data_IF_743548907836
#
_entry.id   IF_743548907836
#
_cell.length_a   1.000
_cell.length_b   1.000
_cell.length_c   1.000
_cell.angle_alpha   90.00
_cell.angle_beta   90.00
_cell.angle_gamma   90.00
#
_symmetry.space_group_name_H-M   'P 1'
#
loop_
_entity.id
_entity.type
_entity.pdbx_description
1 polymer ?
#
# COMPACT_ATOMS: atom_id res chain seq x y z
N UNK A 1 27.23 8.97 -3.54
CA UNK A 1 25.95 8.97 -2.69
C UNK A 1 24.38 8.81 -3.03
N UNK A 2 23.49 8.27 -3.42
CA UNK A 2 22.16 8.12 -4.11
C UNK A 2 21.17 8.28 -2.64
N UNK A 3 20.65 9.66 -3.33
CA UNK A 3 19.71 10.29 -2.04
C UNK A 3 18.44 10.47 -2.81
N UNK A 4 17.30 9.90 -2.39
CA UNK A 4 15.57 9.96 -2.25
C UNK A 4 14.75 10.73 -1.31
N UNK A 5 13.73 11.36 -1.64
CA UNK A 5 12.68 12.00 -1.03
C UNK A 5 11.29 10.83 -0.93
N UNK A 6 11.11 10.38 0.06
CA UNK A 6 9.89 9.60 0.42
C UNK A 6 9.03 10.24 0.77
N UNK A 7 8.01 10.62 0.31
CA UNK A 7 6.60 11.28 0.56
C UNK A 7 5.63 10.66 0.73
N UNK A 8 4.83 10.98 1.73
CA UNK A 8 3.81 10.29 2.14
C UNK A 8 2.63 11.56 1.61
N UNK A 9 1.81 11.19 2.07
CA UNK A 9 0.60 12.61 1.73
C UNK A 9 -0.22 12.88 3.03
N UNK A 10 0.34 12.63 4.30
CA UNK A 10 0.13 13.61 5.17
C UNK A 10 0.34 14.82 4.65
N UNK A 11 -0.41 16.33 5.96
CA UNK A 11 -0.48 17.39 6.38
C UNK A 11 1.34 18.03 6.32
N UNK A 12 1.99 17.10 6.43
CA UNK A 12 3.81 17.78 6.64
C UNK A 12 4.18 17.96 5.26
N UNK A 13 3.45 16.94 4.22
CA UNK A 13 3.83 17.26 2.79
C UNK A 13 3.92 18.40 2.38
N UNK A 14 3.16 19.77 2.82
CA UNK A 14 2.80 21.14 2.45
C UNK A 14 4.13 21.98 2.92
N UNK A 15 5.08 21.81 4.13
CA UNK A 15 5.82 22.42 4.55
C UNK A 15 7.01 21.93 4.94
N UNK A 16 7.22 20.76 3.25
CA UNK A 16 8.97 20.74 2.91
C UNK A 16 9.82 22.00 2.93
N UNK A 17 11.26 21.89 3.95
CA UNK A 17 11.97 22.93 3.86
C UNK A 17 12.94 22.30 2.51
N UNK A 18 13.45 22.57 1.71
CA UNK A 18 14.01 22.43 0.17
C UNK A 18 15.41 22.44 0.45
N UNK A 19 15.78 23.47 1.13
CA UNK A 19 17.04 23.97 2.06
C UNK A 19 17.63 22.65 2.68
N UNK A 20 16.90 21.38 3.31
CA UNK A 20 17.09 20.97 3.74
C UNK A 20 17.73 19.35 3.21
N UNK A 21 17.44 19.44 2.15
CA UNK A 21 17.30 17.92 0.65
C UNK A 21 18.11 18.91 -0.45
N UNK A 22 19.34 17.42 -1.01
CA UNK A 22 19.99 18.02 -2.23
C UNK A 22 19.04 18.12 -3.04
N UNK A 23 19.64 19.38 -4.29
CA UNK A 23 18.86 19.25 -5.73
C UNK A 23 18.52 18.10 -6.75
N UNK A 24 19.61 17.46 -6.77
CA UNK A 24 19.44 16.16 -7.45
C UNK A 24 18.86 15.06 -6.85
N UNK A 25 17.58 14.78 -6.59
CA UNK A 25 17.20 13.67 -6.03
C UNK A 25 15.47 12.78 -6.36
N UNK A 26 15.72 12.06 -6.00
CA UNK A 26 14.94 11.20 -6.94
C UNK A 26 13.43 11.33 -5.71
N UNK A 27 12.58 10.79 -6.63
CA UNK A 27 11.20 10.85 -5.28
C UNK A 27 10.55 10.12 -5.88
N UNK A 28 9.87 9.36 -4.51
CA UNK A 28 8.95 8.43 -3.97
C UNK A 28 7.52 8.85 -4.12
N UNK A 29 6.82 8.24 -4.57
CA UNK A 29 5.12 8.90 -3.89
C UNK A 29 4.16 8.03 -3.77
N UNK A 30 3.19 7.76 -2.97
CA UNK A 30 2.44 6.94 -2.43
C UNK A 30 0.73 7.16 -2.95
N UNK A 31 0.21 6.22 -3.40
CA UNK A 31 -1.17 6.07 -3.26
C UNK A 31 -2.05 7.51 -4.08
N UNK A 32 -2.95 8.08 -3.53
CA UNK A 32 -3.40 9.63 -3.90
C UNK A 32 -2.55 10.63 -3.71
N UNK A 33 -0.99 10.52 -4.58
CA UNK A 33 -0.77 11.88 -4.46
C UNK A 33 -0.65 12.90 -5.33
N UNK A 34 -1.51 12.68 -6.16
CA UNK A 34 -1.62 13.48 -7.50
C UNK A 34 -3.03 14.80 -6.67
N UNK A 35 -3.50 14.00 -5.80
CA UNK A 35 -4.70 14.82 -4.79
C UNK A 35 -4.29 16.08 -4.75
N UNK A 36 -2.89 16.35 -4.71
CA UNK A 36 -2.18 17.83 -4.01
C UNK A 36 -2.77 18.73 -5.30
N UNK A 37 -2.75 20.07 -4.61
CA UNK A 37 -3.42 21.28 -5.38
C UNK A 37 -1.73 21.92 -6.33
N UNK A 38 -0.35 21.78 -6.37
CA UNK A 38 0.61 21.85 -6.88
C UNK A 38 1.42 21.01 -6.25
N UNK A 39 2.28 20.99 -7.40
CA UNK A 39 3.83 19.67 -7.30
C UNK A 39 4.11 19.88 -6.44
N UNK A 40 3.84 19.58 -5.15
CA UNK A 40 4.66 19.78 -4.07
C UNK A 40 6.35 19.35 -3.78
N UNK A 41 6.45 18.27 -4.67
CA UNK A 41 7.44 17.79 -4.70
C UNK A 41 8.12 17.68 -6.67
N UNK A 42 7.23 18.27 -6.98
CA UNK A 42 7.53 18.68 -8.74
C UNK A 42 7.27 17.12 -9.74
N UNK A 43 7.04 17.34 -10.78
CA UNK A 43 6.39 16.43 -11.56
C UNK A 43 7.23 15.47 -11.49
N UNK A 44 8.87 15.28 -11.49
CA UNK A 44 9.29 13.94 -12.00
C UNK A 44 9.36 12.92 -10.80
N UNK A 45 8.87 11.81 -10.83
CA UNK A 45 8.76 11.24 -10.13
C UNK A 45 9.26 9.78 -10.13
N UNK A 46 10.59 9.19 -10.09
CA UNK A 46 11.02 8.06 -9.52
C UNK A 46 10.49 6.34 -9.65
N UNK A 47 9.60 6.93 -8.54
CA UNK A 47 8.77 5.63 -8.09
C UNK A 47 7.22 6.02 -7.53
N UNK A 48 6.42 5.07 -7.84
CA UNK A 48 5.12 5.22 -7.80
C UNK A 48 4.68 3.64 -6.78
N UNK A 49 4.03 3.92 -5.73
CA UNK A 49 3.68 2.56 -4.48
C UNK A 49 2.39 2.61 -4.71
N UNK A 50 1.60 1.61 -4.66
CA UNK A 50 -0.08 1.62 -4.68
C UNK A 50 -0.31 0.60 -4.14
N UNK A 51 -1.39 0.46 -3.26
CA UNK A 51 -2.37 -0.40 -2.33
C UNK A 51 -2.32 -1.77 -2.91
N UNK A 52 -2.51 -2.65 -3.43
CA UNK A 52 -2.99 -3.96 -4.08
C UNK A 52 -4.34 -4.05 -4.63
N UNK A 53 -5.55 -3.16 -3.35
CA UNK A 53 -6.78 -3.38 -3.54
C UNK A 53 -6.93 -2.52 -4.36
N UNK A 54 -6.52 -0.80 -4.83
CA UNK A 54 -7.32 -0.31 -5.66
C UNK A 54 -6.37 -0.35 -7.10
N UNK A 55 -5.29 -1.36 -7.41
CA UNK A 55 -4.12 -1.38 -8.21
C UNK A 55 -4.90 -0.89 -9.38
N UNK A 56 -6.00 -1.70 -9.96
CA UNK A 56 -6.35 -1.54 -11.49
C UNK A 56 -6.58 0.13 -11.75
N UNK A 57 -7.54 0.91 -10.70
CA UNK A 57 -7.98 2.09 -10.81
C UNK A 57 -6.88 3.13 -10.77
N UNK A 58 -5.95 3.15 -9.79
CA UNK A 58 -4.39 3.72 -9.55
C UNK A 58 -3.60 3.70 -10.87
N UNK A 59 -3.36 2.20 -11.14
CA UNK A 59 -2.65 2.17 -12.65
C UNK A 59 -2.95 2.60 -14.10
N UNK A 60 -4.53 2.65 -14.00
CA UNK A 60 -5.49 3.41 -15.12
C UNK A 60 -4.96 4.93 -15.07
N UNK A 61 -5.22 5.48 -13.97
CA UNK A 61 -5.21 6.93 -13.23
C UNK A 61 -3.53 7.25 -13.65
N UNK A 62 -2.58 6.59 -13.53
CA UNK A 62 -1.29 7.11 -13.35
C UNK A 62 -1.01 6.50 -14.79
N UNK A 63 -1.19 5.86 -15.93
CA UNK A 63 -1.29 6.36 -16.98
C UNK A 63 -1.68 7.16 -17.83
N UNK A 64 -2.72 7.72 -17.08
CA UNK A 64 -3.60 9.18 -17.99
C UNK A 64 -2.78 10.44 -17.18
N UNK A 65 -2.45 10.26 -16.30
CA UNK A 65 -1.68 11.33 -15.69
C UNK A 65 -0.52 11.73 -16.71
N UNK A 66 0.66 10.56 -16.95
CA UNK A 66 1.69 10.69 -17.84
C UNK A 66 1.40 10.83 -18.87
N UNK A 67 0.18 10.42 -19.50
CA UNK A 67 -0.50 10.47 -20.77
C UNK A 67 -0.85 12.29 -21.23
N UNK A 68 -1.22 12.88 -20.62
CA UNK A 68 -1.42 14.44 -20.32
C UNK A 68 -0.75 15.15 -19.60
N UNK A 69 1.01 14.60 -20.09
CA UNK A 69 1.87 14.85 -19.08
C UNK A 69 1.57 15.87 -17.84
N UNK A 70 0.70 15.29 -17.08
CA UNK A 70 1.20 15.94 -15.56
C UNK A 70 1.80 15.70 -14.72
N UNK A 71 2.18 14.33 -15.11
CA UNK A 71 3.79 13.72 -14.18
C UNK A 71 4.57 12.99 -15.39
N UNK A 72 5.84 12.93 -14.67
CA UNK A 72 6.69 11.86 -15.48
C UNK A 72 6.96 10.94 -14.47
N UNK A 73 6.71 10.00 -14.77
CA UNK A 73 6.64 8.71 -14.00
C UNK A 73 7.68 7.54 -14.31
N UNK A 74 8.67 6.81 -13.81
CA UNK A 74 9.45 6.35 -14.28
C UNK A 74 9.37 4.14 -14.04
N UNK A 75 9.16 4.14 -12.63
CA UNK A 75 8.90 3.31 -11.79
C UNK A 75 7.17 2.97 -11.27
N UNK A 76 7.08 1.78 -11.32
CA UNK A 76 5.51 1.10 -10.73
C UNK A 76 5.63 0.45 -9.75
N UNK A 77 5.16 0.46 -8.67
CA UNK A 77 5.04 -0.69 -7.73
C UNK A 77 3.57 -0.69 -7.00
N UNK A 78 3.75 -2.33 -6.52
CA UNK A 78 2.41 -2.92 -5.67
C UNK A 78 3.24 -3.01 -4.39
N UNK A 79 2.32 -2.72 -3.48
CA UNK A 79 2.59 -3.03 -2.16
C UNK A 79 2.24 -4.17 -1.82
N UNK A 80 2.71 -5.33 -2.80
CA UNK A 80 1.64 -6.46 -2.54
C UNK A 80 2.76 -7.14 -1.62
N UNK A 81 2.29 -8.27 -0.91
CA UNK A 81 3.41 -8.76 0.05
C UNK A 81 3.42 -10.78 -0.97
N UNK A 82 3.54 -11.32 -0.61
CA UNK A 82 3.89 -12.77 -0.70
C UNK A 82 2.42 -13.58 -0.83
N UNK A 83 2.26 -14.56 -1.59
CA UNK A 83 0.57 -14.69 -1.70
C UNK A 83 0.55 -16.26 -0.62
N UNK A 84 1.47 -16.83 -0.32
CA UNK A 84 1.08 -17.56 1.04
C UNK A 84 0.37 -17.13 2.57
N UNK A 85 -0.16 -15.60 2.63
CA UNK A 85 -0.34 -15.28 3.63
C UNK A 85 -1.42 -14.15 3.13
N UNK A 86 -2.02 -13.69 2.29
CA UNK A 86 -3.34 -13.03 1.92
C UNK A 86 -4.71 -13.00 3.04
N UNK A 87 -4.64 -14.09 3.59
CA UNK A 87 -5.85 -14.39 4.45
C UNK A 87 -6.00 -13.41 5.71
N UNK A 88 -4.75 -13.02 6.33
CA UNK A 88 -5.34 -12.72 7.64
C UNK A 88 -6.24 -10.97 8.45
N UNK A 89 -5.56 -10.43 7.11
CA UNK A 89 -5.45 -8.70 7.69
C UNK A 89 -6.66 -8.01 6.66
N UNK A 90 -7.28 -8.47 5.66
CA UNK A 90 -8.39 -8.21 4.51
C UNK A 90 -8.87 -8.73 3.39
N UNK A 91 -10.03 -9.59 4.02
CA UNK A 91 -10.71 -10.27 3.32
C UNK A 91 -11.57 -10.32 2.10
N UNK A 92 -11.35 -8.56 2.06
CA UNK A 92 -12.03 -8.24 0.95
C UNK A 92 -10.80 -7.89 -0.28
N UNK A 93 -9.46 -8.29 0.25
CA UNK A 93 -8.10 -8.13 -0.84
C UNK A 93 -8.62 -8.73 -2.17
N UNK A 94 -8.25 -7.95 -3.36
CA UNK A 94 -8.24 -9.02 -4.08
C UNK A 94 -7.38 -10.12 -4.48
N UNK A 95 -7.49 -11.25 -4.71
CA UNK A 95 -6.45 -12.23 -4.46
C UNK A 95 -5.43 -12.58 -6.11
N UNK A 96 -5.26 -11.57 -5.76
CA UNK A 96 -3.85 -11.15 -6.76
C UNK A 96 -2.32 -11.41 -5.89
N UNK A 97 -1.84 -12.66 -6.31
CA UNK A 97 -0.96 -13.27 -6.48
C UNK A 97 0.44 -12.31 -6.96
N UNK A 98 1.50 -12.25 -6.44
CA UNK A 98 3.02 -11.92 -7.50
C UNK A 98 2.94 -13.06 -8.87
N UNK A 99 2.41 -13.47 -9.17
CA UNK A 99 1.93 -14.51 -10.28
C UNK A 99 0.83 -13.63 -11.36
N UNK A 100 -0.09 -13.81 -10.59
CA UNK A 100 -1.64 -12.78 -11.15
C UNK A 100 -0.70 -11.64 -11.32
N UNK A 101 -0.07 -10.69 -10.59
CA UNK A 101 0.22 -9.32 -10.53
C UNK A 101 0.98 -9.54 -12.15
N UNK A 102 2.17 -10.06 -12.11
CA UNK A 102 3.28 -10.07 -13.24
C UNK A 102 2.31 -10.52 -13.94
N UNK A 103 1.49 -11.32 -14.38
CA UNK A 103 0.96 -11.74 -15.68
C UNK A 103 0.07 -10.73 -16.56
N UNK A 104 -0.78 -9.90 -15.31
CA UNK A 104 -1.85 -8.84 -15.59
C UNK A 104 -1.00 -7.55 -16.07
N UNK A 105 -0.44 -6.61 -15.26
CA UNK A 105 0.36 -5.84 -15.10
C UNK A 105 1.53 -6.33 -14.97
N UNK A 106 2.45 -6.66 -16.10
CA UNK A 106 4.13 -6.86 -16.70
C UNK A 106 4.86 -5.50 -16.19
N UNK A 107 4.72 -4.47 -16.21
CA UNK A 107 5.44 -3.27 -15.91
C UNK A 107 5.57 -2.63 -14.35
N UNK A 108 4.42 -3.54 -13.12
CA UNK A 108 4.39 -3.39 -12.18
C UNK A 108 5.45 -4.26 -11.70
N UNK A 109 6.38 -3.74 -10.41
CA UNK A 109 6.95 -4.57 -9.57
C UNK A 109 6.15 -4.66 -8.39
N UNK A 110 6.70 -5.88 -7.70
CA UNK A 110 6.16 -5.79 -6.44
C UNK A 110 7.04 -5.72 -5.31
N UNK A 111 6.62 -4.85 -4.29
CA UNK A 111 7.64 -4.48 -3.06
C UNK A 111 8.16 -6.00 -2.06
N UNK A 112 7.89 -6.82 -2.39
CA UNK A 112 8.37 -8.28 -1.77
C UNK A 112 9.58 -8.32 -2.80
N UNK A 113 9.77 -8.26 -3.70
CA UNK A 113 11.04 -8.36 -4.61
C UNK A 113 12.13 -7.27 -4.19
N UNK A 114 11.91 -6.72 -2.98
CA UNK A 114 12.83 -5.85 -2.69
C UNK A 114 12.70 -5.96 -0.81
N UNK A 115 11.88 -6.00 -0.55
CA UNK A 115 11.62 -6.58 1.01
C UNK A 115 12.29 -8.27 1.33
N UNK A 116 12.48 -9.12 0.34
CA UNK A 116 13.23 -10.27 0.22
C UNK A 116 14.89 -10.25 0.14
N UNK A 117 15.17 -9.19 -0.07
CA UNK A 117 16.66 -8.84 -0.31
C UNK A 117 17.35 -8.34 0.55
N UNK A 118 16.98 -8.32 1.90
CA UNK A 118 17.30 -8.30 3.34
C UNK A 118 15.88 -8.39 3.94
N UNK A 119 16.64 -9.95 4.60
CA UNK A 119 16.56 -10.45 5.71
C UNK A 119 15.59 -10.39 6.76
N UNK A 120 16.39 -9.10 7.45
CA UNK A 120 15.91 -8.92 8.87
C UNK A 120 14.54 -8.09 8.49
N UNK A 121 14.23 -6.92 7.24
CA UNK A 121 13.43 -6.67 6.96
C UNK A 121 12.03 -7.07 6.69
N UNK A 122 12.72 -8.49 5.53
CA UNK A 122 11.27 -9.51 5.75
C UNK A 122 10.86 -10.01 6.63
N UNK A 123 11.33 -10.50 7.79
CA UNK A 123 11.41 -11.08 9.03
C UNK A 123 10.68 -9.90 9.40
N UNK A 124 10.77 -8.99 9.99
CA UNK A 124 10.02 -7.94 11.07
C UNK A 124 8.65 -7.18 9.76
N UNK A 125 8.53 -7.95 8.59
CA UNK A 125 7.27 -7.11 8.27
C UNK A 125 6.09 -8.47 8.39
N UNK A 126 6.69 -9.88 8.28
CA UNK A 126 5.94 -10.95 8.01
C UNK A 126 5.40 -11.12 9.70
N UNK A 127 6.67 -11.33 10.62
CA UNK A 127 6.30 -11.39 11.85
C UNK A 127 5.23 -10.34 12.56
N UNK A 128 5.00 -8.97 12.41
CA UNK A 128 4.21 -8.45 12.52
C UNK A 128 3.07 -8.32 11.98
N UNK A 129 3.01 -8.75 10.34
CA UNK A 129 1.71 -8.83 10.14
C UNK A 129 0.79 -10.13 10.66
N UNK A 130 1.99 -11.14 10.83
CA UNK A 130 1.00 -12.61 10.76
C UNK A 130 1.13 -12.79 12.26
N UNK A 131 1.77 -12.55 13.54
CA UNK A 131 1.85 -12.47 14.93
C UNK A 131 1.33 -11.48 15.74
N UNK A 132 1.15 -10.33 14.88
CA UNK A 132 0.79 -9.16 15.77
C UNK A 132 -0.27 -8.64 15.36
N UNK A 133 -1.15 -8.87 14.54
CA UNK A 133 -1.63 -8.07 13.42
C UNK A 133 -1.86 -6.85 13.16
N UNK A 134 -0.47 -6.34 12.84
CA UNK A 134 0.26 -5.02 12.48
C UNK A 134 0.97 -5.21 11.67
N UNK A 135 0.92 -3.91 10.29
CA UNK A 135 1.79 -3.61 9.25
C UNK A 135 2.27 -2.22 9.31
N UNK A 136 3.48 -1.97 8.89
CA UNK A 136 4.17 -1.17 8.46
C UNK A 136 3.30 -0.49 7.69
N UNK A 137 3.22 0.88 7.47
CA UNK A 137 3.09 1.96 6.46
C UNK A 137 2.96 1.77 5.12
N UNK A 138 2.43 2.23 4.09
CA UNK A 138 3.45 2.28 2.68
C UNK A 138 4.35 3.33 2.63
N UNK A 139 4.42 4.33 3.41
CA UNK A 139 5.55 5.38 3.81
C UNK A 139 6.91 4.31 4.16
N UNK A 140 6.71 3.52 4.83
CA UNK A 140 8.27 2.47 5.54
C UNK A 140 8.22 1.39 4.12
N UNK A 141 7.18 0.70 3.11
CA UNK A 141 7.21 -0.19 2.35
C UNK A 141 8.35 0.77 0.85
N UNK A 142 8.40 2.39 1.24
CA UNK A 142 8.78 2.95 0.18
C UNK A 142 10.48 2.66 0.77
N UNK A 143 10.79 3.12 1.90
CA UNK A 143 11.81 3.07 2.49
C UNK A 143 12.89 1.92 2.64
N UNK A 144 11.87 0.76 2.98
CA UNK A 144 12.65 -0.73 2.60
C UNK A 144 12.97 -1.03 0.91
N UNK A 145 12.34 -0.29 0.23
CA UNK A 145 12.35 -0.59 -0.87
C UNK A 145 13.41 0.41 -1.57
N UNK A 146 13.49 1.47 -0.92
CA UNK A 146 14.93 2.33 -1.68
C UNK A 146 16.04 1.90 -1.24
N UNK A 147 16.48 1.57 0.16
CA UNK A 147 17.32 0.77 1.11
C UNK A 147 17.66 -0.47 0.41
N UNK A 148 16.88 -1.46 -0.70
CA UNK A 148 17.40 -2.36 -1.22
C UNK A 148 17.72 -2.24 -2.53
N UNK A 149 17.22 -0.53 -2.86
CA UNK A 149 17.46 -0.34 -4.34
C UNK A 149 18.98 0.83 -4.02
N UNK A 150 20.03 0.55 -2.94
CA UNK A 150 20.89 1.21 -2.85
C UNK A 150 21.34 2.39 -2.31
N UNK A 151 19.94 3.10 -1.86
CA UNK A 151 19.77 4.35 -1.75
C UNK A 151 20.14 4.50 -0.06
N UNK A 152 21.35 6.10 0.02
CA UNK A 152 21.79 5.68 1.36
C UNK A 152 21.24 7.19 2.17
N UNK A 153 21.23 8.29 1.60
CA UNK A 153 20.45 9.23 1.92
C UNK A 153 18.90 9.25 1.88
N UNK A 154 18.15 9.31 2.83
CA UNK A 154 16.49 8.88 2.61
C UNK A 154 16.01 10.29 3.39
N UNK A 155 15.52 10.97 2.70
CA UNK A 155 14.47 12.74 2.98
C UNK A 155 13.27 12.30 3.37
N UNK A 156 12.15 12.59 3.90
CA UNK A 156 11.22 12.07 4.85
C UNK A 156 10.01 12.76 4.67
N UNK A 157 9.18 13.40 3.92
CA UNK A 157 8.04 14.28 4.33
C UNK A 157 6.61 13.23 4.04
N UNK A 158 5.78 14.19 4.79
CA UNK A 158 4.05 13.47 4.50
C UNK A 158 4.24 12.19 5.44
N UNK A 159 4.75 11.95 6.22
CA UNK A 159 4.51 10.60 7.23
C UNK A 159 4.85 11.08 8.44
N UNK A 160 2.46 11.37 8.91
CA UNK A 160 2.53 12.31 10.18
C UNK A 160 2.41 10.96 11.32
N UNK A 161 3.01 9.86 11.11
CA UNK A 161 2.39 8.92 12.02
C UNK A 161 0.90 8.52 12.75
N UNK A 162 -0.31 8.81 12.00
CA UNK A 162 -1.76 8.80 12.63
C UNK A 162 -2.09 9.86 13.26
N UNK A 163 -0.92 10.73 13.69
CA UNK A 163 -1.19 12.08 14.67
C UNK A 163 -2.46 12.90 14.46
N UNK A 164 -3.58 12.75 14.17
CA UNK A 164 -4.28 13.91 14.29
C UNK A 164 -4.19 14.74 13.05
N UNK A 165 -3.99 14.38 12.15
CA UNK A 165 -3.90 15.18 11.12
C UNK A 165 -4.20 14.85 9.93
N UNK A 166 -4.91 15.32 8.61
CA UNK A 166 -5.43 14.98 7.62
C UNK A 166 -4.32 15.09 6.67
N UNK A 167 -4.83 15.06 5.39
CA UNK A 167 -4.03 14.76 4.13
C UNK A 167 -3.70 15.86 3.52
N UNK A 168 -2.65 15.86 3.01
CA UNK A 168 -2.03 17.06 2.43
C UNK A 168 -3.40 18.02 1.70
N UNK A 169 -4.46 17.09 1.33
CA UNK A 169 -5.45 17.42 0.81
C UNK A 169 -7.29 16.90 0.72
N UNK A 170 -7.80 18.00 -0.02
CA UNK A 170 -9.36 17.51 0.65
C UNK A 170 -9.78 16.19 -0.20
N UNK A 171 -9.96 15.22 0.25
CA UNK A 171 -11.10 13.99 -0.07
C UNK A 171 -12.03 13.47 -0.12
N UNK A 172 -13.19 14.20 0.73
CA UNK A 172 -14.29 13.80 1.22
C UNK A 172 -15.57 13.96 0.64
N UNK A 173 -14.64 14.30 -1.30
CA UNK A 173 -15.67 14.06 -2.13
C UNK A 173 -15.03 13.38 -3.32
N UNK A 174 -14.44 12.75 -2.68
CA UNK A 174 -13.56 11.79 -3.75
C UNK A 174 -14.54 10.82 -4.07
N UNK A 175 -14.70 10.19 -5.90
CA UNK A 175 -14.88 9.11 -5.89
C UNK A 175 -14.06 8.29 -5.15
N UNK A 176 -12.84 8.51 -4.97
CA UNK A 176 -12.04 7.21 -4.40
C UNK A 176 -12.68 7.06 -2.83
N UNK A 177 -13.61 7.88 -2.09
CA UNK A 177 -14.04 8.15 -0.94
C UNK A 177 -15.75 7.24 -1.22
N UNK A 178 -16.23 6.93 -2.56
CA UNK A 178 -17.07 5.81 -2.34
C UNK A 178 -16.33 4.75 -2.88
N UNK A 179 -15.76 4.46 -3.90
CA UNK A 179 -15.25 3.10 -4.26
C UNK A 179 -14.70 2.29 -3.09
N UNK A 180 -13.57 3.02 -2.13
CA UNK A 180 -13.51 2.65 -1.01
C UNK A 180 -13.89 3.51 0.26
N UNK A 181 -14.87 2.78 1.08
CA UNK A 181 -15.16 3.50 2.23
C UNK A 181 -14.50 3.47 3.30
N UNK A 182 -13.61 2.32 3.18
CA UNK A 182 -12.54 2.84 4.14
C UNK A 182 -11.30 3.50 4.28
N UNK A 183 -11.78 4.55 3.11
CA UNK A 183 -10.30 5.90 3.18
C UNK A 183 -11.39 6.82 3.67
N UNK A 184 -12.40 6.67 4.08
CA UNK A 184 -13.22 8.06 4.37
C UNK A 184 -13.24 7.51 5.99
N UNK A 185 -12.81 6.93 6.88
CA UNK A 185 -12.96 6.40 7.90
C UNK A 185 -11.59 6.78 8.71
N UNK A 186 -10.47 7.59 7.73
CA UNK A 186 -9.43 7.43 8.72
C UNK A 186 -9.29 8.32 9.98
N UNK A 187 -10.40 8.80 10.27
CA UNK A 187 -10.49 9.15 11.41
C UNK A 187 -10.26 8.15 12.84
N UNK A 188 -11.04 6.92 12.12
CA UNK A 188 -10.23 6.07 13.20
C UNK A 188 -9.72 5.24 12.96
N UNK A 189 -8.90 4.94 14.28
CA UNK A 189 -7.32 4.01 13.88
C UNK A 189 -7.93 2.99 12.90
N UNK A 190 -7.09 2.78 11.80
CA UNK A 190 -6.77 1.75 10.85
C UNK A 190 -6.11 0.57 12.03
N UNK A 191 -6.89 -0.53 12.46
CA UNK A 191 -5.99 -1.19 13.81
C UNK A 191 -5.07 -2.06 13.20
N UNK A 192 -4.81 -2.14 11.79
CA UNK A 192 -3.64 -2.71 11.41
C UNK A 192 -2.46 -1.86 11.40
N UNK A 193 -2.61 -0.62 11.24
CA UNK A 193 -1.87 0.39 11.55
C UNK A 193 -1.54 1.01 12.78
N UNK A 194 0.31 1.28 13.13
CA UNK A 194 0.36 1.62 14.72
C UNK A 194 1.48 2.70 14.26
N UNK A 195 1.44 3.88 14.99
CA UNK A 195 2.94 4.90 15.42
C UNK A 195 3.61 3.89 15.53
N UNK A 196 3.86 3.37 16.73
CA UNK A 196 4.34 2.35 17.01
C UNK A 196 5.29 1.02 16.36
N UNK A 197 4.45 0.78 15.29
CA UNK A 197 5.26 -0.43 13.95
C UNK A 197 6.28 0.02 12.87
N UNK A 198 5.57 1.86 12.24
CA UNK A 198 6.39 2.39 11.83
C UNK A 198 7.56 3.06 12.47
N UNK A 199 7.47 3.32 13.67
CA UNK A 199 8.48 3.71 14.40
C UNK A 199 9.74 2.30 14.76
N UNK A 200 9.48 1.47 15.32
CA UNK A 200 10.33 0.12 15.14
C UNK A 200 10.68 -0.07 13.36
N UNK A 201 10.36 0.05 12.70
CA UNK A 201 10.75 -0.05 11.22
C UNK A 201 11.94 0.88 10.52
N UNK A 202 11.21 1.93 11.52
CA UNK A 202 12.73 3.38 10.82
C UNK A 202 13.49 3.03 11.90
N UNK A 203 13.70 2.71 12.96
CA UNK A 203 15.06 2.30 13.68
C UNK A 203 15.19 0.65 13.41
N UNK A 204 14.86 0.03 12.63
CA UNK A 204 15.76 -0.89 12.16
C UNK A 204 16.15 -0.86 10.86
N UNK A 205 15.46 0.46 9.80
CA UNK A 205 16.14 0.85 8.49
C UNK A 205 17.24 1.56 9.21
N UNK A 206 17.26 2.59 9.58
CA UNK A 206 18.31 2.96 10.72
C UNK A 206 19.18 2.56 10.62
N UNK A 207 19.67 1.48 11.44
CA UNK A 207 20.58 0.61 11.83
C UNK A 207 21.02 -0.07 10.83
N UNK A 208 20.16 -0.45 9.57
CA UNK A 208 21.01 -1.33 8.56
C UNK A 208 21.73 -0.33 7.92
N UNK A 209 21.29 0.88 7.51
CA UNK A 209 21.94 1.55 6.58
C UNK A 209 23.63 2.45 7.66
N UNK A 210 23.49 2.46 8.80
CA UNK A 210 24.40 2.66 9.95
C UNK A 210 25.86 1.59 10.13
N UNK A 211 25.11 0.23 9.89
CA UNK A 211 25.64 -1.21 9.90
C UNK A 211 26.72 -1.16 8.57
N UNK A 212 25.49 -0.96 7.15
CA UNK A 212 26.12 -1.30 6.02
C UNK A 212 27.71 -0.18 5.53
N UNK A 213 27.19 1.52 6.47
CA UNK A 213 28.34 2.40 6.54
C UNK A 213 29.38 1.94 7.28
N UNK A 214 29.44 1.03 8.37
CA UNK A 214 30.65 0.58 9.12
C UNK A 214 31.23 -0.12 8.57
N UNK A 215 30.56 -0.89 8.18
CA UNK A 215 31.44 -2.20 6.93
C UNK A 215 32.13 -1.45 5.88
N UNK A 216 31.54 -0.68 5.30
CA UNK A 216 32.33 0.18 4.33
C UNK A 216 33.44 0.91 4.43
N UNK A 217 33.42 1.32 5.56
CA UNK A 217 34.98 2.25 6.24
C UNK A 217 36.03 1.10 6.75
N UNK A 218 35.56 -0.11 7.29
CA UNK A 218 36.47 -0.51 8.35
C UNK A 218 37.25 -2.29 7.82
N UNK A 219 36.81 -2.89 6.63
CA UNK A 219 37.10 -3.80 6.38
C UNK A 219 36.68 -4.88 7.62
N UNK A 220 36.09 -4.70 8.63
CA UNK A 220 35.83 -5.64 9.62
C UNK A 220 34.51 -6.24 9.88
N UNK A 221 35.39 -7.82 9.96
CA UNK A 221 34.25 -8.84 10.09
C UNK A 221 33.69 -8.88 11.20
N UNK A 222 32.37 -9.91 10.61
CA UNK A 222 31.16 -9.25 11.37
C UNK A 222 30.56 -9.53 12.93
N UNK A 223 31.15 -8.46 13.45
CA UNK A 223 31.08 -8.70 15.00
C UNK A 223 29.72 -6.77 15.22
N UNK A 224 28.73 -7.48 14.19
CA UNK A 224 27.21 -6.67 15.08
C UNK A 224 27.25 -7.59 15.47
N UNK A 225 26.04 -7.96 16.78
CA UNK A 225 26.03 -8.42 17.92
C UNK A 225 24.41 -8.17 17.41
N UNK A 226 23.84 -9.58 17.30
CA UNK A 226 22.26 -9.27 16.36
C UNK A 226 21.45 -9.23 17.26
N UNK A 227 20.98 -7.96 17.00
CA UNK A 227 20.30 -6.87 18.15
C UNK A 227 18.59 -6.81 17.29
N UNK A 228 17.89 -7.85 17.86
CA UNK A 228 16.48 -7.49 17.30
C UNK A 228 15.90 -6.70 17.40
N UNK A 229 15.18 -5.97 16.13
CA UNK A 229 14.20 -5.25 15.80
C UNK A 229 13.37 -4.53 16.97
N UNK A 230 12.61 -5.66 17.74
CA UNK A 230 11.77 -5.48 18.91
C UNK A 230 12.60 -4.55 20.13
N UNK A 231 14.00 -4.71 20.41
CA UNK A 231 14.87 -4.52 21.01
C UNK A 231 14.53 -5.33 22.39
N UNK A 232 14.44 -6.51 22.56
CA UNK A 232 14.04 -7.17 23.59
C UNK A 232 15.03 -8.76 23.51
N UNK A 233 15.01 -9.07 22.57
CA UNK A 233 16.03 -10.42 22.49
C UNK A 233 16.94 -10.54 21.41
N UNK A 234 18.70 -10.49 21.88
CA UNK A 234 19.08 -10.98 20.93
C UNK A 234 19.04 -12.15 20.14
N UNK A 235 19.24 -12.24 18.82
CA UNK A 235 18.87 -13.40 17.90
C UNK A 235 20.05 -14.09 17.12
N UNK A 236 20.66 -15.05 18.05
CA UNK A 236 21.73 -15.65 17.15
C UNK A 236 20.98 -16.77 16.16
N UNK A 237 21.61 -16.21 14.75
CA UNK A 237 20.53 -16.97 13.40
C UNK A 237 21.97 -18.14 13.62
N UNK A 238 22.61 -18.58 14.35
CA UNK A 238 23.62 -19.56 13.90
C UNK A 238 22.79 -20.86 14.87
N UNK A 239 21.91 -20.80 15.71
CA UNK A 239 21.27 -21.84 16.49
C UNK A 239 20.85 -23.21 15.33
N UNK A 240 21.81 -24.02 15.68
CA UNK A 240 21.26 -25.71 14.98
C UNK A 240 20.18 -25.76 14.94
N UNK A 241 19.38 -25.65 13.90
CA UNK A 241 18.27 -26.65 13.23
C UNK A 241 18.04 -27.89 14.17
N UNK A 242 17.21 -28.43 14.81
CA UNK A 242 17.42 -30.00 15.19
C UNK A 242 16.15 -30.14 14.16
N UNK A 243 16.58 -31.24 13.64
CA UNK A 243 16.48 -32.28 12.70
C UNK A 243 14.87 -32.57 12.82
N UNK A 244 13.48 -32.30 12.55
CA UNK A 244 12.45 -32.45 12.94
C UNK A 244 11.81 -34.04 11.79
N UNK A 245 12.09 -35.02 12.30
CA UNK A 245 11.48 -36.03 11.59
C UNK A 245 9.85 -36.32 11.45
N UNK A 246 9.38 -35.87 10.43
CA UNK A 246 7.93 -36.13 10.09
C UNK A 246 7.72 -37.76 9.75
N UNK A 247 7.09 -38.36 10.72
CA UNK A 247 6.45 -39.22 10.35
C UNK A 247 5.17 -39.53 10.05
N UNK A 248 4.52 -40.32 8.79
CA UNK A 248 3.28 -40.51 8.49
C UNK A 248 2.75 -38.90 7.38
N UNK A 249 1.70 -39.71 6.41
CA UNK A 249 1.37 -38.84 5.09
C UNK A 249 0.02 -38.00 5.25
N UNK A 250 -0.60 -37.87 6.31
CA UNK A 250 -1.24 -36.86 7.44
C UNK A 250 -0.81 -35.83 7.49
N UNK A 251 0.46 -35.60 8.22
CA UNK A 251 1.33 -34.28 8.06
C UNK A 251 1.65 -33.29 7.11
N UNK A 252 1.09 -33.95 5.69
CA UNK A 252 1.13 -32.67 4.74
C UNK A 252 -0.03 -31.64 4.28
N UNK A 253 -0.93 -31.74 5.47
CA UNK A 253 -2.57 -30.71 5.25
C UNK A 253 -2.15 -29.93 6.26
N UNK A 254 -1.44 -29.87 6.78
CA UNK A 254 -1.06 -28.39 7.93
C UNK A 254 -0.09 -27.65 7.39
N UNK A 255 0.12 -27.01 6.59
CA UNK A 255 1.52 -26.37 6.59
C UNK A 255 1.84 -25.14 7.05
N UNK A 256 0.28 -24.60 7.54
CA UNK A 256 0.25 -23.44 8.03
C UNK A 256 0.40 -23.37 9.71
N UNK A 257 0.30 -24.58 10.35
CA UNK A 257 -0.03 -24.82 11.65
C UNK A 257 1.86 -25.17 11.97
N UNK A 258 2.61 -25.83 10.53
CA UNK A 258 3.77 -26.49 11.17
C UNK A 258 4.50 -25.36 11.18
N UNK A 259 4.74 -23.97 10.11
CA UNK A 259 5.04 -22.92 9.92
C UNK A 259 5.24 -21.75 11.57
N UNK A 260 4.36 -22.16 11.88
CA UNK A 260 3.89 -21.52 13.30
C UNK A 260 4.81 -22.32 14.05
N UNK A 261 4.60 -23.52 14.26
CA UNK A 261 5.32 -24.22 15.44
C UNK A 261 6.78 -23.97 15.35
N UNK A 262 7.65 -24.24 14.18
CA UNK A 262 9.04 -24.43 13.92
C UNK A 262 9.84 -22.89 14.59
N UNK A 263 8.69 -21.65 13.86
CA UNK A 263 9.25 -20.89 14.43
C UNK A 263 9.15 -20.21 15.97
N UNK A 264 7.80 -21.28 16.71
CA UNK A 264 7.96 -21.14 18.21
C UNK A 264 8.93 -21.85 18.72
N UNK A 265 9.49 -23.36 18.31
CA UNK A 265 9.94 -24.48 18.87
C UNK A 265 11.62 -24.00 18.57
N UNK A 266 11.68 -22.84 18.18
CA UNK A 266 13.59 -21.78 17.91
C UNK A 266 13.55 -21.07 19.43
N UNK A 267 12.60 -21.31 20.35
CA UNK A 267 12.96 -20.07 21.24
C UNK A 267 13.05 -20.66 22.74
N UNK A 268 14.41 -20.66 23.42
CA UNK A 268 14.56 -20.76 24.47
C UNK A 268 14.51 -19.64 25.12
N UNK A 269 13.80 -19.52 26.19
CA UNK A 269 13.70 -18.09 26.87
C UNK A 269 14.99 -17.97 27.60
N UNK A 270 15.70 -16.80 27.33
CA UNK A 270 16.73 -16.73 28.34
C UNK A 270 16.39 -16.78 29.97
N UNK A 271 17.25 -17.60 30.50
CA UNK A 271 17.07 -17.51 32.14
C UNK A 271 17.32 -16.35 33.03
N UNK A 272 17.38 -15.52 32.47
CA UNK A 272 17.37 -13.92 32.97
C UNK A 272 17.57 -12.57 32.14
N UNK A 273 16.54 -12.12 32.24
CA UNK A 273 16.05 -10.24 31.46
C UNK A 273 17.14 -10.00 31.96
N UNK A 274 18.14 -9.19 30.82
CA UNK A 274 19.14 -8.06 31.37
C UNK A 274 17.88 -6.97 31.88
N UNK A 275 18.61 -6.13 32.71
CA UNK A 275 17.84 -4.96 33.17
C UNK A 275 17.88 -3.53 32.40
N UNK A 276 17.38 -3.65 31.83
CA UNK A 276 17.02 -2.61 30.66
C UNK A 276 17.04 -1.07 31.41
N UNK A 277 18.13 -0.88 31.68
CA UNK A 277 18.61 0.73 31.85
C UNK A 277 18.26 1.66 30.64
N UNK A 278 17.34 1.94 31.16
CA UNK A 278 16.86 3.44 29.85
C UNK A 278 17.85 4.52 29.83
N UNK A 279 18.69 4.05 28.49
CA UNK A 279 19.74 5.28 28.42
C UNK A 279 19.69 5.43 26.31
N UNK A 280 19.93 6.15 26.03
CA UNK A 280 19.82 7.03 24.55
C UNK A 280 18.50 7.02 23.88
N UNK A 281 17.93 8.18 23.14
CA UNK A 281 17.48 8.12 22.42
C UNK A 281 17.97 7.74 21.33
N UNK A 282 18.26 6.51 20.51
CA UNK A 282 19.12 5.53 19.54
C UNK A 282 19.28 7.22 18.24
N UNK A 283 20.45 7.41 18.24
CA UNK A 283 20.86 8.20 17.11
C UNK A 283 20.35 7.38 15.70
N UNK A 284 19.50 7.92 14.94
CA UNK A 284 18.81 7.69 13.60
C UNK A 284 20.08 8.19 12.45
N UNK A 285 20.75 6.89 11.93
CA UNK A 285 21.72 7.90 10.70
C UNK A 285 21.09 7.33 9.55
N UNK A 286 21.34 8.05 8.34
CA UNK A 286 20.98 8.02 7.30
C UNK A 286 19.44 8.55 6.32
N UNK A 287 18.71 8.56 7.67
CA UNK A 287 17.21 8.98 7.09
C UNK A 287 16.82 9.95 7.80
N UNK A 288 16.55 10.86 7.32
CA UNK A 288 15.71 12.41 7.85
C UNK A 288 14.60 12.95 7.31
N UNK A 289 14.50 14.15 8.40
CA UNK A 289 13.11 14.58 7.98
C UNK A 289 13.16 15.44 7.22
N UNK A 290 12.45 16.23 6.41
CA UNK A 290 12.77 17.84 5.72
C UNK A 290 11.30 18.62 6.17
N UNK A 291 10.46 18.12 7.16
CA UNK A 291 9.27 18.84 7.34
C UNK A 291 9.34 19.25 8.85
N UNK A 292 9.66 20.47 9.23
CA UNK A 292 9.35 20.54 10.52
C UNK A 292 8.12 20.57 11.73
N UNK A 293 6.72 20.27 10.96
CA UNK A 293 5.77 19.77 11.47
C UNK A 293 5.58 18.45 11.77
N UNK A 294 6.14 17.51 11.13
CA UNK A 294 6.02 16.13 11.10
C UNK A 294 6.15 15.46 12.29
N UNK A 295 5.28 14.71 12.55
CA UNK A 295 5.24 13.74 14.16
C UNK A 295 6.76 12.97 14.17
N UNK A 296 7.18 12.48 12.81
CA UNK A 296 8.59 11.69 12.62
C UNK A 296 9.84 12.81 13.24
N UNK A 297 9.17 13.68 13.62
CA UNK A 297 10.02 14.45 14.31
C UNK A 297 11.44 14.14 15.70
N UNK A 298 9.87 13.15 16.25
CA UNK A 298 10.10 12.50 17.44
C UNK A 298 10.93 11.60 17.45
N UNK A 299 11.41 11.11 16.54
CA UNK A 299 12.69 10.10 15.91
C UNK A 299 13.49 10.39 14.95
N UNK A 300 12.94 11.16 13.54
CA UNK A 300 14.33 11.40 12.96
C UNK A 300 14.37 12.78 13.24
N UNK A 301 16.13 12.87 13.31
CA UNK A 301 16.48 14.35 13.36
C UNK A 301 15.97 15.07 11.74
N UNK A 302 15.86 16.44 12.10
CA UNK A 302 15.68 16.90 11.27
C UNK A 302 17.07 17.16 10.14
N UNK A 303 16.46 17.10 9.00
CA UNK A 303 17.64 17.44 8.01
C UNK A 303 18.87 18.84 8.29
N UNK A 304 20.03 18.67 8.25
CA UNK A 304 20.58 20.01 8.25
C UNK A 304 20.23 20.83 7.13
N UNK A 305 20.23 22.12 7.38
CA UNK A 305 20.22 23.25 6.54
C UNK A 305 21.33 23.42 5.91
N UNK A 306 21.96 22.51 4.51
CA UNK A 306 23.23 22.51 3.93
C UNK A 306 23.10 22.66 2.57
N UNK A 307 21.45 22.94 1.89
CA UNK A 307 22.05 23.36 0.50
C UNK A 307 21.25 24.81 0.08
N UNK A 308 21.66 25.21 -0.71
CA UNK A 308 20.87 26.24 -1.76
C UNK A 308 19.68 25.63 -2.51
N UNK A 309 18.35 25.09 -2.32
CA UNK A 309 17.51 24.97 -2.95
C UNK A 309 16.57 26.12 -3.18
N UNK A 310 16.50 26.18 -4.64
CA UNK A 310 15.11 27.51 -4.46
C UNK A 310 14.35 26.80 -5.25
N UNK A 311 13.57 25.59 -4.44
CA UNK A 311 12.24 25.02 -5.12
C UNK A 311 11.33 25.74 -5.20
N UNK A 312 10.56 25.85 -6.35
CA UNK A 312 9.26 26.28 -6.58
C UNK A 312 8.19 25.89 -6.66
N UNK A 313 6.95 25.96 -5.76
CA UNK A 313 5.90 25.01 -5.76
C UNK A 313 5.50 25.38 -7.27
N UNK A 314 5.25 24.73 -8.07
CA UNK A 314 4.65 25.16 -9.38
C UNK A 314 2.84 24.88 -9.54
N UNK A 315 2.05 25.52 -9.50
CA UNK A 315 0.61 25.25 -9.29
C UNK A 315 0.56 24.11 -10.74
N UNK A 316 -0.68 23.18 -10.47
CA UNK A 316 -1.29 22.24 -11.03
C UNK A 316 -1.95 23.27 -12.51
N UNK A 317 -1.93 22.36 -13.60
CA UNK A 317 -2.99 23.26 -14.81
C UNK A 317 -4.54 22.97 -14.25
N UNK A 318 -5.57 24.13 -15.07
CA UNK A 318 -6.84 23.78 -15.21
C UNK A 318 -7.03 22.41 -15.43
N UNK A 319 -8.07 21.93 -14.81
CA UNK A 319 -8.74 20.58 -15.11
C UNK A 319 -7.79 19.48 -14.91
N UNK A 320 -6.83 19.52 -13.95
CA UNK A 320 -6.14 18.15 -13.42
C UNK A 320 -6.99 17.47 -12.72
N UNK A 321 -6.23 16.08 -12.69
CA UNK A 321 -6.68 15.06 -12.61
C UNK A 321 -6.53 14.74 -10.98
N UNK A 322 -7.41 14.93 -10.34
CA UNK A 322 -7.41 15.78 -8.72
C UNK A 322 -8.58 14.44 -8.03
N UNK A 323 -8.69 13.25 -8.71
CA UNK A 323 -9.60 12.04 -8.03
C UNK A 323 -9.33 10.70 -9.31
N UNK A 324 -9.43 9.51 -8.50
CA UNK A 324 -9.00 8.11 -8.99
C UNK A 324 -10.03 8.09 -10.65
N UNK A 325 -9.40 7.82 -11.30
CA UNK A 325 -10.31 7.20 -12.61
C UNK A 325 -10.52 5.92 -12.58
N UNK A 326 -11.95 6.13 -13.18
CA UNK A 326 -12.88 4.38 -13.20
C UNK A 326 -13.46 4.00 -14.78
N UNK A 327 -13.49 2.88 -15.13
CA UNK A 327 -13.65 2.46 -16.36
C UNK A 327 -14.90 2.76 -16.77
N UNK A 328 -15.21 2.52 -18.01
CA UNK A 328 -16.34 3.53 -18.01
C UNK A 328 -17.62 2.61 -17.92
N UNK A 329 -17.45 1.18 -18.01
CA UNK A 329 -18.56 0.10 -17.70
C UNK A 329 -18.88 0.45 -16.48
N UNK A 330 -17.92 0.79 -15.29
CA UNK A 330 -17.82 0.78 -14.28
C UNK A 330 -19.20 1.86 -13.19
N UNK A 331 -18.64 3.03 -14.07
CA UNK A 331 -19.58 4.11 -14.17
C UNK A 331 -20.71 4.07 -14.69
N UNK A 332 -21.19 2.85 -15.32
CA UNK A 332 -22.45 2.55 -15.97
C UNK A 332 -23.04 2.16 -14.93
N UNK A 333 -22.46 1.18 -14.20
CA UNK A 333 -23.29 -0.08 -13.03
C UNK A 333 -23.10 0.91 -12.24
N UNK A 334 -22.60 1.49 -11.27
CA UNK A 334 -22.60 2.28 -10.52
C UNK A 334 -24.16 3.53 -10.84
N UNK A 335 -24.09 4.08 -11.91
CA UNK A 335 -24.96 5.11 -12.27
C UNK A 335 -26.43 4.33 -11.68
N UNK A 336 -26.22 2.55 -12.18
CA UNK A 336 -27.85 1.72 -12.17
C UNK A 336 -27.96 1.54 -10.81
N UNK A 337 -27.07 1.52 -10.19
CA UNK A 337 -27.25 1.05 -8.61
C UNK A 337 -27.54 2.05 -7.95
N UNK A 338 -26.97 3.21 -8.16
CA UNK A 338 -27.58 4.54 -7.75
C UNK A 338 -29.15 4.97 -7.87
N UNK A 339 -29.75 5.08 -9.15
CA UNK A 339 -30.94 4.82 -9.70
C UNK A 339 -31.61 3.89 -9.21
N UNK A 340 -31.23 3.07 -9.02
CA UNK A 340 -32.25 1.10 -8.29
C UNK A 340 -32.33 1.90 -6.28
N UNK A 341 -31.38 2.33 -6.43
CA UNK A 341 -31.11 2.84 -4.70
C UNK A 341 -31.93 3.62 -4.60
N UNK A 342 -32.27 5.01 -5.47
CA UNK A 342 -32.99 6.00 -5.72
C UNK A 342 -34.51 5.31 -5.70
N UNK A 343 -35.13 4.50 -6.94
CA UNK A 343 -35.80 4.41 -6.88
C UNK A 343 -36.42 3.16 -5.87
N UNK A 344 -35.59 2.75 -5.04
CA UNK A 344 -35.89 1.59 -4.00
C UNK A 344 -36.64 2.94 -2.77
N UNK A 345 -35.88 3.79 -2.76
CA UNK A 345 -35.97 4.65 -1.38
C UNK A 345 -38.11 5.43 -2.24
N UNK A 346 -37.23 5.79 -3.17
CA UNK A 346 -38.79 6.37 -3.66
C UNK A 346 -40.01 5.76 -3.55
N UNK A 347 -39.89 4.26 -3.64
CA UNK A 347 -41.15 2.76 -3.59
C UNK A 347 -41.29 3.10 -2.04
N UNK A 348 -40.60 2.66 -1.23
CA UNK A 348 -40.33 3.13 0.17
C UNK A 348 -41.32 4.10 0.22
N UNK A 349 -41.11 5.44 0.23
CA UNK A 349 -41.59 6.54 0.09
C UNK A 349 -42.97 6.65 0.34
N UNK A 350 -43.61 5.98 -1.09
CA UNK A 350 -44.85 6.03 -1.51
C UNK A 350 -45.35 4.81 -1.21
N UNK A 351 -45.04 4.02 -0.29
CA UNK A 351 -46.08 2.58 0.09
C UNK A 351 -46.14 2.15 -1.15
N UNK A 352 -45.44 1.97 -2.17
CA UNK A 352 -45.29 1.28 -3.83
C UNK A 352 -45.04 0.33 -3.59
N UNK A 353 -45.16 -0.53 -2.74
CA UNK A 353 -44.42 -1.78 -2.51
C UNK A 353 -45.72 -2.89 -2.79
N UNK A 354 -46.30 -2.80 -2.11
CA UNK A 354 -47.67 -3.19 -2.16
C UNK A 354 -48.16 -3.36 -3.10
N UNK A 355 -48.41 -2.26 -4.42
CA UNK A 355 -48.93 -2.35 -5.71
C UNK A 355 -47.59 -3.14 -6.51
N UNK A 356 -46.45 -2.45 -6.55
CA UNK A 356 -45.44 -3.58 -7.02
C UNK A 356 -45.73 -4.83 -7.23
N UNK A 357 -45.71 -5.17 -5.80
CA UNK A 357 -46.23 -6.79 -5.84
C UNK A 357 -47.46 -7.49 -6.20
N UNK A 358 -48.03 -6.44 -6.10
CA UNK A 358 -49.80 -7.20 -6.69
C UNK A 358 -49.31 -7.03 -8.17
N UNK A 359 -48.80 -5.87 -8.56
CA UNK A 359 -48.54 -6.03 -10.28
C UNK A 359 -47.62 -7.17 -10.84
N UNK A 360 -46.78 -7.58 -10.35
CA UNK A 360 -45.93 -8.85 -10.55
C UNK A 360 -46.20 -9.96 -10.00
N UNK A 361 -47.39 -10.24 -9.19
CA UNK A 361 -48.26 -11.20 -9.64
C UNK A 361 -49.37 -11.51 -10.32
N UNK A 362 -49.76 -10.20 -10.88
CA UNK A 362 -50.75 -10.14 -11.87
C UNK A 362 -50.54 -10.73 -13.59
N UNK A 363 -51.24 -11.95 -14.05
CA UNK A 363 -51.07 -12.29 -14.97
C UNK A 363 -50.41 -11.21 -16.38
N UNK A 364 -50.88 -9.80 -16.35
CA UNK A 364 -50.56 -8.93 -16.91
C UNK A 364 -49.17 -9.03 -17.16
N UNK A 365 -48.24 -8.79 -16.37
CA UNK A 365 -46.90 -8.31 -15.81
C UNK A 365 -46.24 -10.14 -15.83
N UNK A 366 -46.66 -10.88 -16.04
CA UNK A 366 -46.15 -12.08 -15.95
C UNK A 366 -45.88 -12.29 -17.88
N UNK A 367 -47.01 -12.33 -18.16
CA UNK A 367 -47.31 -12.02 -19.54
C UNK A 367 -45.65 -11.51 -20.02
N UNK A 368 -46.23 -9.95 -19.73
CA UNK A 368 -45.17 -9.06 -20.67
C UNK A 368 -43.54 -9.66 -20.45
N UNK A 369 -43.39 -10.05 -18.88
CA UNK A 369 -41.84 -10.57 -18.91
C UNK A 369 -41.83 -11.62 -19.77
N UNK A 370 -43.19 -12.71 -19.92
CA UNK A 370 -42.30 -13.90 -20.51
C UNK A 370 -42.31 -13.42 -22.13
N UNK A 371 -42.79 -12.71 -22.60
CA UNK A 371 -42.70 -11.80 -24.14
C UNK A 371 -41.75 -11.32 -24.06
N UNK A 372 -41.28 -10.32 -23.12
CA UNK A 372 -40.02 -9.57 -23.42
C UNK A 372 -38.68 -10.59 -23.12
N UNK A 373 -38.65 -11.34 -22.47
CA UNK A 373 -37.51 -12.57 -22.11
C UNK A 373 -37.49 -13.41 -23.64
N UNK A 374 -38.84 -14.12 -23.96
CA UNK A 374 -38.64 -14.60 -25.08
C UNK A 374 -38.14 -13.97 -26.43
N UNK A 375 -38.49 -12.36 -26.86
CA UNK A 375 -38.03 -11.90 -27.42
C UNK A 375 -36.66 -11.72 -27.89
N UNK A 376 -36.18 -11.10 -26.45
CA UNK A 376 -34.88 -11.25 -26.35
C UNK A 376 -34.02 -12.65 -26.25
N UNK A 377 -34.57 -13.79 -26.07
CA UNK A 377 -34.08 -15.01 -26.47
C UNK A 377 -34.09 -14.98 -28.09
N UNK A 378 -35.18 -14.97 -28.81
CA UNK A 378 -35.17 -14.87 -29.52
C UNK A 378 -34.04 -14.30 -30.63
N UNK A 379 -34.01 -12.67 -30.61
CA UNK A 379 -33.39 -11.94 -31.10
C UNK A 379 -31.80 -13.00 -31.03
N UNK A 380 -31.30 -12.91 -29.42
CA UNK A 380 -30.25 -13.16 -29.51
C UNK A 380 -29.88 -14.17 -30.59
N UNK A 381 -30.44 -15.82 -30.19
CA UNK A 381 -30.59 -17.20 -31.32
C UNK A 381 -30.52 -15.91 -32.63
N UNK A 382 -31.21 -15.36 -33.09
CA UNK A 382 -31.34 -15.23 -34.56
C UNK A 382 -29.80 -14.12 -35.01
N UNK A 383 -29.27 -13.21 -33.93
CA UNK A 383 -27.68 -12.93 -34.40
C UNK A 383 -26.83 -13.93 -34.37
N UNK A 384 -27.30 -14.70 -33.17
CA UNK A 384 -26.19 -16.31 -33.63
C UNK A 384 -26.12 -16.74 -34.94
N UNK A 385 -27.23 -16.67 -35.64
CA UNK A 385 -27.41 -18.00 -36.62
C UNK A 385 -27.00 -16.64 -37.72
N UNK A 386 -27.04 -15.92 -37.38
CA UNK A 386 -26.51 -14.68 -38.59
C UNK A 386 -25.14 -14.58 -38.45
N UNK A 387 -24.49 -14.81 -37.34
CA UNK A 387 -23.08 -14.52 -37.13
C UNK A 387 -22.48 -15.50 -37.69
N UNK A 388 -23.04 -16.84 -37.49
CA UNK A 388 -22.47 -18.23 -38.27
C UNK A 388 -22.16 -18.31 -39.19
N UNK A 389 -23.20 -17.32 -40.45
CA UNK A 389 -23.30 -17.61 -41.85
C UNK A 389 -22.31 -16.70 -42.50
N UNK A 390 -21.61 -15.56 -41.67
CA UNK A 390 -20.37 -15.05 -42.19
C UNK A 390 -19.46 -15.39 -42.02
N UNK A 391 -18.93 -16.81 -40.87
CA UNK A 391 -17.98 -17.54 -41.12
C UNK A 391 -17.78 -18.38 -41.69
N UNK A 392 -18.81 -18.89 -42.57
CA UNK A 392 -18.92 -20.30 -43.81
C UNK A 392 -18.48 -19.60 -45.31
N UNK A 393 -18.13 -18.27 -45.66
CA UNK A 393 -17.76 -17.31 -47.06
C UNK A 393 -16.20 -17.44 -46.83
#
# INVERSE_FOLDING_TARGET
MKAVLIAGNGESLKDIDFKRMPKDIDVFRVNQFYFEDSYLTGKKIKAVFFNPTILKEQFLTMKTLVLKGEYEIENYYCTLLNSLYIEGLNPDAPKIDVYALKKIFPEIRHYYEYLEKIEEFNYFVNFSNYCQDTRPTSGIAMIFTAIALGYTEIYVAGIDLYGGTKYAFNYSSSKLAKFYPRFSYIDQTDPNHSKDIDLKALRLASRYLESKRLKSQNNLADNLNCIDAYGETSFDPKAKVASVKLDSMESRFNLANLLSFNAISSFSPLKSAPKLKTIFKPKVFGIYSVSKSSAINEILPLAPLRFKHDFKIAPKPEGYIKDILTSAKKDELEAIDEYTSRLKKLMESKGAHKEVAILKSSLWYQLYISTYVFSKALYALVKKLLSKKSSLK
#
